data_IF_573817333899
#
_entry.id   IF_573817333899
#
_cell.length_a   1.000
_cell.length_b   1.000
_cell.length_c   1.000
_cell.angle_alpha   90.00
_cell.angle_beta   90.00
_cell.angle_gamma   90.00
#
_symmetry.space_group_name_H-M   'P 1'
#
loop_
_entity.id
_entity.type
_entity.pdbx_description
1 polymer ?
#
# COMPACT_ATOMS: atom_id res chain seq x y z
N UNK A 1 25.69 -26.48 -49.38
CA UNK A 1 25.06 -26.14 -47.98
C UNK A 1 26.06 -24.99 -47.52
N UNK A 2 25.44 -23.83 -47.97
CA UNK A 2 26.04 -22.39 -46.76
C UNK A 2 25.14 -21.01 -46.98
N UNK A 3 24.35 -21.69 -46.54
CA UNK A 3 23.04 -20.45 -46.18
C UNK A 3 22.11 -20.70 -44.87
N UNK A 4 22.51 -20.86 -44.18
CA UNK A 4 21.48 -20.97 -42.70
C UNK A 4 21.95 -20.60 -41.67
N UNK A 5 23.50 -19.73 -41.57
CA UNK A 5 24.09 -19.68 -40.06
C UNK A 5 23.66 -17.98 -39.94
N UNK A 6 22.96 -17.05 -41.33
CA UNK A 6 23.04 -15.80 -40.13
C UNK A 6 21.50 -15.17 -40.23
N UNK A 7 20.73 -15.54 -39.41
CA UNK A 7 19.12 -15.68 -38.89
C UNK A 7 18.87 -15.71 -37.61
N UNK A 8 19.29 -15.55 -36.83
CA UNK A 8 19.29 -15.81 -35.36
C UNK A 8 20.14 -14.38 -34.45
N UNK A 9 19.87 -13.44 -34.48
CA UNK A 9 20.63 -12.39 -33.74
C UNK A 9 19.39 -10.97 -34.03
N UNK A 10 17.89 -11.49 -33.74
CA UNK A 10 17.23 -9.90 -33.69
C UNK A 10 16.12 -10.70 -32.25
N UNK A 11 15.45 -9.81 -31.21
CA UNK A 11 14.82 -10.03 -30.97
C UNK A 11 15.26 -10.46 -29.18
N UNK A 12 15.77 -9.89 -28.85
CA UNK A 12 16.41 -9.66 -27.29
C UNK A 12 16.55 -8.33 -26.37
N UNK A 13 15.93 -7.31 -27.06
CA UNK A 13 15.97 -6.25 -26.06
C UNK A 13 14.65 -6.42 -25.35
N UNK A 14 14.75 -6.89 -24.22
CA UNK A 14 13.97 -6.99 -23.20
C UNK A 14 13.80 -5.83 -22.22
N UNK A 15 12.58 -5.31 -22.57
CA UNK A 15 11.72 -4.39 -21.74
C UNK A 15 12.42 -3.99 -20.33
N UNK A 16 13.67 -3.22 -20.91
CA UNK A 16 13.40 -1.94 -19.90
C UNK A 16 12.22 -1.09 -19.24
N UNK A 17 11.73 -1.83 -18.60
CA UNK A 17 10.54 -1.03 -17.76
C UNK A 17 11.30 -0.07 -16.98
N UNK A 18 11.41 1.48 -17.06
CA UNK A 18 11.51 2.43 -16.68
C UNK A 18 11.08 2.38 -15.31
N UNK A 19 12.04 1.95 -14.51
CA UNK A 19 11.75 2.07 -12.69
C UNK A 19 11.19 3.60 -12.68
N UNK A 20 9.90 4.01 -12.63
CA UNK A 20 9.56 5.51 -12.37
C UNK A 20 9.73 5.51 -11.42
N UNK A 21 10.66 6.18 -10.29
CA UNK A 21 11.32 6.80 -9.09
C UNK A 21 10.29 8.12 -9.50
N UNK A 22 8.70 7.79 -9.52
CA UNK A 22 8.20 9.11 -9.76
C UNK A 22 6.95 9.04 -8.78
N UNK A 23 6.26 10.37 -8.43
CA UNK A 23 5.36 10.57 -8.02
C UNK A 23 3.66 10.11 -8.75
N UNK A 24 2.62 9.45 -7.18
CA UNK A 24 1.73 8.69 -8.30
C UNK A 24 1.17 10.56 -8.71
N UNK A 25 0.43 10.15 -9.80
CA UNK A 25 -0.37 11.60 -10.30
C UNK A 25 -1.63 11.12 -10.04
N UNK A 26 -2.45 11.77 -9.46
CA UNK A 26 -3.61 10.99 -8.88
C UNK A 26 -4.57 11.95 -10.11
N UNK A 27 -5.58 10.97 -10.45
CA UNK A 27 -6.23 11.26 -11.29
C UNK A 27 -7.52 12.33 -10.74
N UNK A 28 -7.77 13.58 -11.87
CA UNK A 28 -8.69 14.59 -11.72
C UNK A 28 -10.22 14.48 -12.35
N UNK A 29 -11.35 14.39 -11.36
CA UNK A 29 -12.35 13.93 -11.71
C UNK A 29 -13.58 13.01 -10.94
N UNK A 30 -14.96 12.95 -11.39
CA UNK A 30 -15.81 12.98 -10.72
C UNK A 30 -15.94 11.19 -10.79
N UNK A 31 -14.90 10.48 -12.05
CA UNK A 31 -15.23 9.17 -12.08
C UNK A 31 -13.89 8.29 -11.46
N UNK A 32 -13.16 9.13 -10.80
CA UNK A 32 -12.25 8.65 -9.95
C UNK A 32 -12.78 7.76 -8.67
N UNK A 33 -12.24 6.82 -8.27
CA UNK A 33 -12.66 6.10 -6.97
C UNK A 33 -11.68 6.64 -6.14
N UNK A 34 -12.18 6.73 -5.05
CA UNK A 34 -11.59 6.69 -3.73
C UNK A 34 -11.02 5.79 -2.62
N UNK A 35 -9.79 6.04 -2.27
CA UNK A 35 -9.37 4.92 -1.37
C UNK A 35 -8.83 5.98 -0.35
N UNK A 36 -9.44 5.35 0.77
CA UNK A 36 -9.05 6.29 2.49
C UNK A 36 -7.87 4.49 3.66
N UNK A 37 -7.37 5.81 4.25
CA UNK A 37 -6.96 4.44 5.22
C UNK A 37 -7.86 4.80 6.61
N UNK A 38 -8.35 3.51 7.39
CA UNK A 38 -8.74 3.53 8.24
C UNK A 38 -7.97 2.54 9.08
N UNK A 39 -7.17 3.99 10.28
CA UNK A 39 -6.07 3.21 11.52
C UNK A 39 -6.61 2.57 12.64
N UNK A 40 -7.03 1.32 12.63
CA UNK A 40 -7.47 0.82 13.72
C UNK A 40 -6.15 0.40 14.91
N UNK A 41 -5.03 0.97 14.69
CA UNK A 41 -3.90 0.81 15.36
C UNK A 41 -3.95 1.60 17.01
N UNK A 42 -3.62 0.78 18.02
CA UNK A 42 -3.87 1.39 19.18
C UNK A 42 -2.44 2.24 19.44
N UNK A 43 -2.16 2.82 19.89
CA UNK A 43 -0.88 3.73 20.65
C UNK A 43 -0.63 2.70 21.58
N UNK A 44 0.75 2.67 21.12
CA UNK A 44 1.70 1.51 22.73
C UNK A 44 1.26 2.30 23.87
N UNK A 45 0.74 1.01 24.74
CA UNK A 45 0.63 1.36 26.00
C UNK A 45 2.15 2.09 26.60
N UNK A 46 2.18 2.76 27.44
CA UNK A 46 3.40 3.25 27.93
C UNK A 46 4.34 2.22 28.66
N UNK A 47 5.41 1.40 28.20
CA UNK A 47 6.41 1.20 29.19
C UNK A 47 6.75 1.38 30.17
N UNK A 48 6.37 0.24 31.15
CA UNK A 48 6.69 0.87 32.97
C UNK A 48 7.96 1.42 32.94
N UNK A 49 7.93 2.33 34.03
CA UNK A 49 8.80 3.21 34.40
C UNK A 49 10.43 2.27 35.08
N UNK A 50 11.04 1.16 33.84
CA UNK A 50 12.12 1.13 33.72
C UNK A 50 13.29 1.58 34.17
N UNK A 51 14.53 2.34 34.87
CA UNK A 51 15.25 3.12 34.59
C UNK A 51 16.39 2.17 33.58
N UNK A 52 16.03 2.30 32.29
CA UNK A 52 17.33 1.98 31.50
C UNK A 52 17.17 2.87 30.25
N UNK A 53 18.44 2.69 29.22
CA UNK A 53 18.21 3.65 28.11
C UNK A 53 16.85 2.96 27.47
N UNK A 54 16.04 3.71 27.15
CA UNK A 54 14.77 3.88 26.10
C UNK A 54 14.79 3.92 24.95
N UNK A 55 14.58 3.20 24.27
CA UNK A 55 14.70 3.64 22.39
C UNK A 55 13.14 4.50 22.12
N UNK A 56 13.74 5.59 21.56
CA UNK A 56 12.59 6.41 21.08
C UNK A 56 11.78 5.74 19.96
N UNK A 57 10.32 5.41 20.72
CA UNK A 57 9.48 4.75 19.94
C UNK A 57 8.62 5.87 19.71
N UNK A 58 7.96 5.82 18.33
CA UNK A 58 6.92 6.87 17.95
C UNK A 58 5.71 6.48 19.15
N UNK A 59 5.43 7.76 19.64
CA UNK A 59 4.09 7.97 20.16
C UNK A 59 3.01 7.45 20.24
N UNK A 60 2.62 7.86 18.59
CA UNK A 60 1.62 7.07 17.73
C UNK A 60 1.68 6.04 17.57
N UNK A 61 0.51 4.77 17.10
CA UNK A 61 0.28 3.92 16.09
C UNK A 61 -0.07 4.95 14.50
N UNK A 62 0.57 5.07 13.37
CA UNK A 62 0.11 5.15 12.16
C UNK A 62 0.01 4.29 11.81
N UNK A 63 -1.19 4.14 10.38
CA UNK A 63 -1.36 4.02 9.18
C UNK A 63 -1.12 4.53 8.03
N UNK A 64 -1.11 4.52 6.79
CA UNK A 64 -1.02 5.25 5.31
C UNK A 64 -0.28 4.60 4.09
N UNK A 65 -1.46 5.22 3.57
CA UNK A 65 -1.19 4.85 2.03
C UNK A 65 0.28 5.10 1.39
N UNK A 66 0.89 4.02 0.94
CA UNK A 66 2.35 4.51 0.16
C UNK A 66 2.31 4.63 -0.85
N UNK A 67 1.60 3.36 -2.48
CA UNK A 67 2.20 3.68 -3.05
C UNK A 67 1.02 3.25 -4.25
N UNK A 68 0.83 4.15 -5.14
CA UNK A 68 -0.03 3.21 -6.41
C UNK A 68 0.47 3.04 -7.54
N UNK A 69 0.65 1.38 -7.95
CA UNK A 69 1.37 0.63 -9.04
C UNK A 69 2.61 1.37 -9.17
N UNK A 70 3.38 1.06 -7.62
CA UNK A 70 5.32 1.21 -7.18
C UNK A 70 5.02 2.73 -7.31
N UNK A 71 4.40 3.71 -7.55
CA UNK A 71 4.74 5.04 -7.96
C UNK A 71 4.30 5.98 -6.32
N UNK A 72 4.87 6.55 -5.86
CA UNK A 72 5.11 7.37 -4.56
C UNK A 72 3.90 8.15 -4.19
N UNK A 73 2.80 8.05 -3.58
CA UNK A 73 1.56 8.66 -2.83
C UNK A 73 2.45 10.37 -2.62
N UNK A 74 3.06 10.25 -1.60
CA UNK A 74 3.76 11.40 -1.39
C UNK A 74 5.28 11.53 -0.61
N UNK A 75 5.96 12.70 -0.99
CA UNK A 75 6.97 13.12 -0.08
C UNK A 75 7.90 11.80 0.66
N UNK A 76 6.87 12.05 1.83
CA UNK A 76 6.94 11.65 3.48
C UNK A 76 5.76 10.74 3.57
N UNK A 77 6.01 10.05 4.44
CA UNK A 77 4.85 9.17 5.35
C UNK A 77 3.49 8.99 4.37
N UNK A 78 3.08 8.83 3.45
CA UNK A 78 2.02 8.40 3.05
C UNK A 78 0.99 9.54 2.79
N UNK A 79 -0.17 8.83 2.30
CA UNK A 79 -1.19 9.70 2.36
C UNK A 79 -2.59 8.85 2.82
N UNK A 80 -3.56 9.61 3.66
CA UNK A 80 -4.88 8.74 4.33
C UNK A 80 -5.72 9.28 3.08
N UNK A 81 -5.85 9.16 2.43
CA UNK A 81 -6.29 9.09 1.04
C UNK A 81 -5.98 9.89 -0.43
N UNK A 82 -5.71 9.13 -1.47
CA UNK A 82 -5.87 8.92 -2.30
C UNK A 82 -7.14 8.79 -3.68
N UNK A 83 -7.19 9.41 -4.68
CA UNK A 83 -7.47 8.95 -5.92
C UNK A 83 -7.23 7.98 -7.03
N UNK A 84 -7.65 7.29 -7.45
CA UNK A 84 -7.38 6.36 -8.36
C UNK A 84 -8.50 6.14 -9.12
N UNK A 85 -7.26 5.56 -10.57
CA UNK A 85 -8.51 4.94 -11.62
C UNK A 85 -9.39 4.24 -11.40
N UNK A 86 -10.40 4.14 -12.43
CA UNK A 86 -10.94 2.79 -12.54
C UNK A 86 -10.53 1.79 -12.97
N UNK A 87 -10.54 0.38 -12.49
CA UNK A 87 -9.64 -0.51 -13.41
C UNK A 87 -8.63 -1.42 -11.65
N UNK A 88 -7.86 -1.78 -12.39
CA UNK A 88 -7.02 -2.81 -11.88
C UNK A 88 -6.26 -1.95 -11.00
N UNK A 89 -5.66 -2.26 -10.00
CA UNK A 89 -4.14 -1.22 -9.57
C UNK A 89 -3.53 -2.13 -8.21
N UNK A 90 -2.53 -1.82 -8.17
CA UNK A 90 -1.74 -2.25 -6.53
C UNK A 90 -1.50 -1.02 -6.20
N UNK A 91 -1.80 -1.31 -4.88
CA UNK A 91 -1.59 -0.77 -3.60
C UNK A 91 -0.90 -1.30 -2.35
N UNK A 92 0.51 -0.05 -1.92
CA UNK A 92 0.97 -0.54 -0.94
C UNK A 92 0.91 0.45 0.19
N UNK A 93 0.69 -0.26 1.46
CA UNK A 93 0.22 0.79 2.38
C UNK A 93 1.40 0.66 3.58
N UNK A 94 1.42 1.31 4.57
CA UNK A 94 2.47 0.72 5.45
C UNK A 94 1.54 1.30 7.08
N UNK A 95 2.40 0.73 8.19
CA UNK A 95 1.96 0.69 9.25
C UNK A 95 3.14 0.51 10.21
N UNK A 96 3.05 1.27 11.24
CA UNK A 96 4.10 1.71 12.81
C UNK A 96 3.30 1.68 13.91
N UNK A 97 3.75 0.51 14.56
CA UNK A 97 2.98 0.69 15.80
C UNK A 97 4.84 0.23 17.28
N UNK A 98 4.55 1.54 17.55
CA UNK A 98 5.92 1.02 18.51
C UNK A 98 7.08 0.82 18.19
N UNK A 99 7.63 1.42 16.83
CA UNK A 99 8.41 1.82 15.79
C UNK A 99 9.01 0.30 14.82
N UNK A 100 7.87 -0.35 15.17
CA UNK A 100 7.46 -1.78 14.38
C UNK A 100 7.36 -0.80 12.81
N UNK A 101 7.62 -0.58 11.79
CA UNK A 101 7.19 -0.63 10.94
C UNK A 101 7.37 -2.18 9.98
N UNK A 102 6.19 -2.19 8.81
CA UNK A 102 5.55 -2.76 8.33
C UNK A 102 4.94 -2.20 6.92
N UNK A 103 5.45 -3.21 5.60
CA UNK A 103 4.79 -2.43 3.85
C UNK A 103 3.83 -3.81 4.20
N UNK A 104 2.90 -3.20 3.58
CA UNK A 104 1.46 -4.48 2.67
C UNK A 104 1.10 -3.65 1.48
N UNK A 105 1.07 -4.94 0.44
CA UNK A 105 0.64 -4.86 -0.80
C UNK A 105 -0.83 -5.91 -1.43
N UNK A 106 -1.36 -4.76 -1.67
CA UNK A 106 -2.84 -5.53 -2.62
C UNK A 106 -2.93 -5.37 -3.71
N UNK A 107 -4.21 -6.15 -4.77
CA UNK A 107 -4.58 -5.31 -5.64
C UNK A 107 -5.65 -5.63 -5.61
N UNK A 108 -6.57 -4.94 -6.54
CA UNK A 108 -8.03 -4.56 -6.47
C UNK A 108 -8.47 -3.66 -7.61
N UNK A 109 -9.44 -4.44 -7.93
CA UNK A 109 -10.40 -3.66 -9.36
C UNK A 109 -11.23 -2.87 -8.57
N UNK A 110 -10.45 -1.42 -8.75
CA UNK A 110 -11.74 -0.13 -8.26
C UNK A 110 -12.80 0.06 -9.21
N UNK A 111 -14.00 0.05 -8.94
CA UNK A 111 -14.89 0.78 -9.54
C UNK A 111 -15.28 1.84 -9.68
N UNK A 112 -15.76 2.57 -10.82
CA UNK A 112 -15.44 4.25 -11.36
C UNK A 112 -16.18 4.47 -10.12
N UNK A 113 -15.98 5.96 -9.33
CA UNK A 113 -16.89 6.76 -8.18
C UNK A 113 -16.83 6.18 -6.88
N UNK A 114 -16.02 4.70 -6.76
CA UNK A 114 -16.56 3.86 -5.83
C UNK A 114 -16.00 4.64 -4.80
N UNK A 115 -16.12 4.25 -3.61
CA UNK A 115 -15.28 4.50 -2.12
C UNK A 115 -15.20 3.14 -1.39
N UNK A 116 -13.81 3.44 -0.92
CA UNK A 116 -13.34 2.10 -0.08
C UNK A 116 -12.15 2.74 0.53
N UNK A 117 -12.06 1.91 1.96
CA UNK A 117 -11.44 2.08 2.66
C UNK A 117 -10.36 0.72 2.59
N UNK A 118 -9.44 1.09 2.83
CA UNK A 118 -8.47 -0.25 4.05
C UNK A 118 -8.19 0.24 5.36
N UNK A 119 -8.40 -1.22 6.08
CA UNK A 119 -8.76 -1.32 7.29
C UNK A 119 -7.65 -1.83 7.67
N UNK A 120 -6.60 -1.05 8.66
CA UNK A 120 -5.41 -2.01 9.44
C UNK A 120 -5.64 -2.05 10.87
N UNK A 121 -5.03 -3.01 11.08
CA UNK A 121 -5.21 -3.37 12.57
C UNK A 121 -3.88 -4.55 13.19
N UNK A 122 -3.88 -4.97 14.25
CA UNK A 122 -2.79 -5.50 14.66
C UNK A 122 -3.28 -6.96 14.37
N UNK A 123 -2.25 -8.15 13.80
CA UNK A 123 -2.74 -9.46 13.61
C UNK A 123 -3.11 -9.88 15.03
N UNK A 124 -3.70 -10.93 15.23
CA UNK A 124 -3.61 -11.74 16.50
C UNK A 124 -2.65 -12.86 16.30
N UNK A 125 -2.26 -12.46 17.58
CA UNK A 125 -0.87 -13.29 18.14
C UNK A 125 0.26 -12.96 17.62
N UNK A 126 0.86 -11.95 16.15
CA UNK A 126 1.80 -11.87 15.53
C UNK A 126 1.84 -10.58 15.84
N UNK A 127 3.22 -9.98 15.75
CA UNK A 127 3.95 -8.85 15.21
C UNK A 127 3.44 -8.48 13.84
N UNK A 128 2.70 -8.90 13.61
CA UNK A 128 2.25 -8.58 11.73
C UNK A 128 1.13 -7.55 12.27
N UNK A 129 0.71 -7.05 10.78
CA UNK A 129 -0.52 -5.93 10.68
C UNK A 129 -1.61 -7.04 9.63
N UNK A 130 -2.82 -6.52 10.04
CA UNK A 130 -4.07 -7.42 9.18
C UNK A 130 -4.24 -6.20 8.29
N UNK A 131 -4.42 -5.92 7.13
CA UNK A 131 -5.12 -5.31 6.13
C UNK A 131 -6.54 -6.04 5.50
N UNK A 132 -7.63 -4.83 5.41
CA UNK A 132 -8.82 -5.33 4.94
C UNK A 132 -8.83 -4.60 4.13
N UNK A 133 -9.41 -4.39 2.60
CA UNK A 133 -10.42 -3.64 1.56
C UNK A 133 -11.66 -3.61 1.94
N UNK A 134 -12.22 -2.68 1.94
CA UNK A 134 -13.76 -3.02 2.04
C UNK A 134 -15.04 -1.62 1.19
N UNK A 135 -15.60 -2.19 0.61
CA UNK A 135 -16.37 -0.39 0.36
C UNK A 135 -16.90 -0.12 1.33
N UNK A 136 -16.99 1.71 1.21
CA UNK A 136 -17.74 2.39 2.59
C UNK A 136 -19.22 2.40 2.76
N UNK A 137 -19.88 1.34 1.79
CA UNK A 137 -21.16 1.49 1.43
C UNK A 137 -21.67 0.05 2.29
N UNK A 138 -20.84 -0.66 2.10
CA UNK A 138 -20.95 -2.14 2.53
C UNK A 138 -19.60 -2.59 3.63
N UNK A 139 -19.27 -1.96 4.69
CA UNK A 139 -18.31 -1.84 5.43
C UNK A 139 -17.94 -3.91 5.58
N UNK A 140 -19.00 -4.72 5.88
CA UNK A 140 -19.33 -6.06 6.49
C UNK A 140 -18.55 -7.08 5.32
N UNK A 141 -18.54 -6.65 4.19
CA UNK A 141 -18.54 -7.12 2.69
C UNK A 141 -16.88 -7.31 2.49
N UNK A 142 -15.86 -7.85 3.33
CA UNK A 142 -14.16 -7.42 3.09
C UNK A 142 -14.29 -8.38 1.54
N UNK A 143 -13.27 -7.26 0.98
CA UNK A 143 -13.14 -7.38 -0.68
C UNK A 143 -11.87 -7.91 -1.33
N UNK A 144 -10.58 -7.58 0.07
CA UNK A 144 -9.33 -8.14 0.34
C UNK A 144 -8.83 -8.09 1.75
N UNK A 145 -8.17 -9.35 2.54
CA UNK A 145 -7.35 -9.48 3.31
C UNK A 145 -6.14 -10.04 3.27
N UNK A 146 -5.40 -9.25 4.10
CA UNK A 146 -4.15 -9.91 4.05
C UNK A 146 -3.30 -9.62 5.22
N UNK A 147 -2.34 -10.64 6.09
CA UNK A 147 -1.56 -10.43 6.81
C UNK A 147 0.17 -9.81 6.47
N UNK A 148 0.57 -8.65 6.85
CA UNK A 148 1.74 -8.19 6.68
C UNK A 148 2.45 -7.55 7.76
#
# INVERSE_FOLDING_TARGET
>A
MLRLLSLSLVSVLMLAGCASTGMYDAPTGEQAATLSVDNQLSAPTAQGEDAGWQMPTSSEAKASLFKVDGERIAEQAGAQSVQIEAGKHSVEVFADQAGILRFGKFRHNFAQGGIYQVRISAAEGKKDYTLELVKASAPDDVLVTKDF
#
